data_IF_228358863715
#
_entry.id   IF_228358863715
#
_cell.length_a   1.000
_cell.length_b   1.000
_cell.length_c   1.000
_cell.angle_alpha   90.00
_cell.angle_beta   90.00
_cell.angle_gamma   90.00
#
_symmetry.space_group_name_H-M   'P 1'
#
loop_
_entity.id
_entity.type
_entity.pdbx_description
1 polymer ?
#
# COMPACT_ATOMS: atom_id res chain seq x y z
N UNK A 1 10.39 -13.58 1.02
CA UNK A 1 9.27 -12.79 2.19
C UNK A 1 7.75 -12.69 1.27
N UNK A 2 6.65 -13.13 1.71
CA UNK A 2 5.70 -12.19 1.47
C UNK A 2 5.38 -10.91 1.92
N UNK A 3 5.42 -10.06 1.70
CA UNK A 3 5.57 -8.53 1.58
C UNK A 3 4.93 -8.05 3.16
N UNK A 4 5.36 -6.93 3.84
CA UNK A 4 4.27 -6.58 4.69
C UNK A 4 3.18 -6.20 4.52
N UNK A 5 2.75 -5.94 3.01
CA UNK A 5 1.77 -5.18 2.72
C UNK A 5 0.66 -6.57 2.23
N UNK A 6 0.75 -7.76 1.97
CA UNK A 6 0.16 -8.92 1.66
C UNK A 6 -0.45 -9.06 3.01
N UNK A 7 0.51 -8.70 4.10
CA UNK A 7 -0.12 -9.72 5.51
C UNK A 7 -1.03 -8.57 6.12
N UNK A 8 -0.56 -7.25 5.63
CA UNK A 8 -1.76 -6.07 6.06
C UNK A 8 -3.36 -6.01 5.42
N UNK A 9 -3.03 -6.62 3.85
CA UNK A 9 -4.11 -6.86 3.06
C UNK A 9 -5.19 -7.81 3.44
N UNK A 10 -4.34 -9.07 3.80
CA UNK A 10 -5.34 -10.37 4.67
C UNK A 10 -5.97 -10.22 5.58
N UNK A 11 -4.99 -9.01 6.53
CA UNK A 11 -5.14 -8.77 8.39
C UNK A 11 -7.14 -7.71 7.98
N UNK A 12 -6.73 -6.84 7.02
CA UNK A 12 -7.81 -5.48 6.63
C UNK A 12 -8.90 -6.36 6.12
N UNK A 13 -9.00 -7.70 5.10
CA UNK A 13 -9.50 -8.10 4.42
C UNK A 13 -10.70 -9.10 5.38
N UNK A 14 -9.74 -9.70 6.34
CA UNK A 14 -10.58 -10.84 7.73
C UNK A 14 -10.78 -10.33 8.65
N UNK A 15 -10.55 -9.31 9.04
CA UNK A 15 -10.60 -9.41 10.37
C UNK A 15 -9.61 -10.02 11.33
N UNK A 16 -9.15 -10.69 11.25
CA UNK A 16 -8.50 -11.65 11.79
C UNK A 16 -6.85 -11.40 12.54
N UNK A 17 -6.70 -10.73 13.41
CA UNK A 17 -5.54 -11.08 14.70
C UNK A 17 -5.03 -12.00 14.59
N UNK A 18 -3.44 -12.48 14.20
CA UNK A 18 -3.17 -13.92 14.23
C UNK A 18 -3.41 -14.41 15.89
N UNK A 19 -3.44 -15.28 15.74
CA UNK A 19 -3.89 -15.72 17.28
C UNK A 19 -2.26 -16.36 18.05
N UNK A 20 -2.54 -15.87 18.97
CA UNK A 20 -1.53 -16.16 19.62
C UNK A 20 -1.04 -14.65 20.04
N UNK A 21 -1.63 -13.14 19.18
CA UNK A 21 -0.40 -11.89 19.57
C UNK A 21 -1.20 -11.77 20.98
N UNK A 22 0.16 -10.91 21.34
CA UNK A 22 0.26 -9.54 22.90
C UNK A 22 -0.65 -8.83 22.55
N UNK A 23 -0.87 -7.94 23.93
CA UNK A 23 -2.11 -6.98 23.26
C UNK A 23 -1.38 -5.73 23.11
N UNK A 24 0.43 -5.57 23.43
CA UNK A 24 1.37 -4.58 22.87
C UNK A 24 1.56 -4.89 21.70
N UNK A 25 1.79 -6.18 20.74
CA UNK A 25 1.74 -6.11 19.53
C UNK A 25 0.45 -6.03 18.50
N UNK A 26 -0.73 -6.20 18.96
CA UNK A 26 -1.82 -5.69 18.90
C UNK A 26 -2.17 -4.09 18.54
N UNK A 27 -1.35 -3.54 19.70
CA UNK A 27 -1.27 -2.06 19.60
C UNK A 27 -0.29 -1.48 18.54
N UNK A 28 0.77 -2.41 18.73
CA UNK A 28 1.02 -1.98 17.48
C UNK A 28 1.01 -1.69 16.00
N UNK A 29 0.59 -3.15 15.88
CA UNK A 29 0.00 -3.74 14.52
C UNK A 29 -1.37 -2.38 14.27
N UNK A 30 -1.82 -2.12 15.35
CA UNK A 30 -3.00 -1.27 14.80
C UNK A 30 -2.48 0.13 14.48
N UNK A 31 -1.53 0.54 15.28
CA UNK A 31 -0.36 1.48 14.98
C UNK A 31 -0.22 1.59 13.77
N UNK A 32 0.63 0.26 12.91
CA UNK A 32 1.38 0.32 11.77
C UNK A 32 -0.04 0.56 10.37
N UNK A 33 -1.34 -0.42 11.00
CA UNK A 33 -2.09 -0.43 9.92
C UNK A 33 -3.27 0.92 9.85
N UNK A 34 -3.19 2.02 10.59
CA UNK A 34 -3.79 2.65 10.71
C UNK A 34 -4.23 4.02 9.35
N UNK A 35 -2.81 4.12 8.19
CA UNK A 35 -2.89 4.85 7.43
C UNK A 35 -2.87 4.05 6.05
N UNK A 36 -3.62 2.85 6.63
CA UNK A 36 -3.68 1.84 5.56
C UNK A 36 -5.38 1.41 5.42
N UNK A 37 -5.70 1.30 3.94
CA UNK A 37 -7.34 1.29 3.58
C UNK A 37 -7.38 0.25 2.44
N UNK A 38 -8.38 -0.58 2.45
CA UNK A 38 -8.53 -1.50 1.50
C UNK A 38 -10.30 -1.18 0.97
N UNK A 39 -9.59 -0.69 -0.55
CA UNK A 39 -10.81 -0.08 -1.59
C UNK A 39 -10.91 -0.88 -2.50
N UNK A 40 -12.07 -1.51 -2.67
CA UNK A 40 -12.73 -2.23 -3.72
C UNK A 40 -11.54 -3.73 -4.09
N UNK A 41 -10.80 -4.02 -3.23
CA UNK A 41 -9.96 -4.88 -3.09
C UNK A 41 -8.42 -4.91 -2.82
N UNK A 42 -7.97 -3.35 -3.56
CA UNK A 42 -6.69 -3.06 -3.51
C UNK A 42 -6.58 -2.28 -2.35
N UNK A 43 -5.81 -2.65 -2.17
CA UNK A 43 -4.91 -1.85 -1.31
C UNK A 43 -3.94 -0.21 -1.26
N UNK A 44 -4.51 0.72 -0.29
CA UNK A 44 -4.31 2.00 -0.26
C UNK A 44 -3.50 2.61 0.67
N UNK A 45 -2.63 3.57 1.15
CA UNK A 45 -2.09 4.35 1.85
C UNK A 45 -1.95 5.85 1.96
N UNK A 46 -2.65 6.45 3.22
CA UNK A 46 -2.92 7.68 3.40
C UNK A 46 -1.68 8.49 3.86
N UNK A 47 -1.40 9.41 2.53
CA UNK A 47 0.16 10.16 3.11
C UNK A 47 -0.18 10.86 4.30
N UNK A 48 0.88 11.49 4.76
CA UNK A 48 0.91 12.83 5.81
C UNK A 48 0.13 14.14 5.21
N UNK A 49 0.03 14.32 3.59
CA UNK A 49 -0.22 14.97 2.63
C UNK A 49 -1.93 15.33 2.89
N UNK A 50 -2.63 14.01 3.31
CA UNK A 50 -3.47 13.61 2.87
C UNK A 50 -3.86 13.17 1.55
N UNK A 51 -3.03 12.49 0.76
CA UNK A 51 -2.78 12.01 -0.55
C UNK A 51 -3.13 10.66 -0.38
N UNK A 52 -3.60 9.95 -1.41
CA UNK A 52 -4.15 8.35 -0.90
C UNK A 52 -3.09 7.73 -2.35
N UNK A 53 -2.31 6.95 -1.78
CA UNK A 53 -2.13 6.10 -2.68
C UNK A 53 -1.82 4.92 -3.31
N UNK A 54 -2.25 3.83 -4.24
CA UNK A 54 -2.01 2.34 -4.10
C UNK A 54 -0.68 1.88 -3.82
N UNK A 55 -1.11 1.37 -3.39
CA UNK A 55 0.66 0.21 -2.28
C UNK A 55 0.26 -0.63 -3.85
N UNK A 56 1.76 -0.38 -4.21
CA UNK A 56 2.08 -1.32 -5.45
C UNK A 56 3.06 -2.29 -4.85
N UNK A 57 3.50 -3.97 -5.99
CA UNK A 57 3.87 -4.69 -5.37
C UNK A 57 6.00 -3.83 -5.52
N UNK A 58 6.50 -4.07 -4.80
CA UNK A 58 8.08 -3.84 -5.05
C UNK A 58 8.86 -4.01 -7.18
N UNK A 59 8.21 -5.32 -7.35
CA UNK A 59 8.10 -5.16 -8.79
C UNK A 59 7.52 -4.27 -10.06
N UNK A 60 6.10 -4.28 -9.58
CA UNK A 60 5.46 -3.01 -10.29
C UNK A 60 5.88 -1.69 -10.39
N UNK A 61 6.49 -1.31 -8.97
CA UNK A 61 7.36 -0.01 -8.60
C UNK A 61 8.14 0.03 -9.53
N UNK A 62 9.54 -0.58 -9.26
CA UNK A 62 10.36 -0.73 -10.69
C UNK A 62 9.74 -0.89 -11.95
N UNK A 63 9.06 -1.37 -12.20
CA UNK A 63 8.32 -1.07 -14.32
C UNK A 63 8.61 -0.03 -14.40
N UNK A 64 7.67 0.73 -13.44
CA UNK A 64 6.46 2.03 -13.27
C UNK A 64 7.92 3.29 -13.73
N UNK A 65 8.91 3.01 -12.09
CA UNK A 65 9.77 3.75 -12.43
C UNK A 65 11.20 3.91 -12.94
N UNK A 66 11.22 2.98 -14.12
CA UNK A 66 11.87 2.40 -15.00
C UNK A 66 11.12 3.05 -16.68
N UNK A 67 9.71 3.10 -16.71
CA UNK A 67 8.73 3.58 -17.72
C UNK A 67 9.13 5.20 -17.51
N UNK A 68 8.51 5.94 -16.34
CA UNK A 68 9.23 7.00 -16.31
C UNK A 68 10.26 7.64 -16.14
N UNK A 69 11.35 6.77 -16.04
CA UNK A 69 13.09 7.58 -16.04
C UNK A 69 13.19 7.36 -17.67
N UNK A 70 13.03 6.13 -18.39
CA UNK A 70 13.25 6.09 -19.69
C UNK A 70 12.61 7.21 -20.66
N UNK A 71 11.42 7.79 -20.21
CA UNK A 71 10.37 9.24 -20.83
C UNK A 71 9.58 8.03 -21.49
N UNK A 72 8.85 6.54 -21.32
CA UNK A 72 8.36 5.76 -22.17
C UNK A 72 6.68 6.22 -21.83
N UNK A 73 6.42 6.27 -20.52
CA UNK A 73 4.83 7.23 -20.10
C UNK A 73 5.45 8.21 -20.28
N UNK A 74 5.24 9.36 -21.22
CA UNK A 74 5.01 10.69 -21.55
C UNK A 74 3.83 11.19 -21.17
N UNK A 75 3.41 11.99 -19.96
CA UNK A 75 1.80 13.10 -20.35
C UNK A 75 2.14 13.56 -21.53
N UNK A 76 1.20 13.23 -22.29
CA UNK A 76 0.37 14.43 -23.54
C UNK A 76 -0.16 15.25 -22.52
N UNK A 77 0.42 16.51 -22.29
CA UNK A 77 -0.10 17.71 -21.61
C UNK A 77 -0.41 18.44 -23.34
N UNK A 78 -1.74 18.14 -23.74
CA UNK A 78 -1.77 19.28 -24.97
C UNK A 78 -2.38 20.32 -23.91
N UNK A 79 -1.89 21.08 -23.58
CA UNK A 79 -2.13 22.85 -23.31
C UNK A 79 -2.57 23.05 -24.43
N UNK A 80 -3.95 23.99 -24.32
CA UNK A 80 -4.21 25.17 -25.20
C UNK A 80 -3.93 26.20 -24.67
#
# INVERSE_FOLDING_TARGET
MPSDLEDIAVFLKMGVVPFGMKALEKKKLDIRIAPYMLISGDLYKMGHDEIICQCMLEHERIIIMEEAHGGIARAHYTGN
#
